data_IF_228035984373
#
_entry.id   IF_228035984373
#
_cell.length_a   1.000
_cell.length_b   1.000
_cell.length_c   1.000
_cell.angle_alpha   90.00
_cell.angle_beta   90.00
_cell.angle_gamma   90.00
#
_symmetry.space_group_name_H-M   'P 1'
#
loop_
_entity.id
_entity.type
_entity.pdbx_description
1 polymer ?
#
# COMPACT_ATOMS: atom_id res chain seq x y z
N UNK A 1 -41.10 -13.46 9.70
CA UNK A 1 -41.74 -12.20 9.38
C UNK A 1 -42.00 -10.98 8.00
N UNK A 2 -42.98 -11.61 7.21
CA UNK A 2 -42.29 -11.00 5.50
C UNK A 2 -43.17 -9.74 5.99
N UNK A 3 -42.37 -9.00 5.22
CA UNK A 3 -43.22 -7.71 5.11
C UNK A 3 -44.28 -7.19 3.91
N UNK A 4 -45.45 -6.50 4.22
CA UNK A 4 -46.16 -6.09 3.56
C UNK A 4 -46.30 -5.64 2.21
N UNK A 5 -47.14 -5.87 1.61
CA UNK A 5 -46.40 -5.38 -0.38
C UNK A 5 -47.00 -3.86 -0.40
N UNK A 6 -46.08 -3.08 -1.04
CA UNK A 6 -46.62 -1.79 -0.95
C UNK A 6 -47.29 -0.95 -1.30
N UNK A 7 -47.91 -0.42 -0.61
CA UNK A 7 -48.70 0.14 -0.72
C UNK A 7 -48.92 1.80 -1.55
N UNK A 8 -49.58 2.17 -2.68
CA UNK A 8 -49.55 2.89 -3.87
C UNK A 8 -48.21 1.93 -5.09
N UNK A 9 -48.59 2.80 -6.41
CA UNK A 9 -47.62 2.22 -7.99
C UNK A 9 -46.18 3.19 -8.04
N UNK A 10 -45.47 2.87 -6.59
CA UNK A 10 -44.18 3.84 -6.66
C UNK A 10 -43.22 2.33 -7.00
N UNK A 11 -43.29 2.64 -8.11
CA UNK A 11 -41.71 1.16 -8.83
C UNK A 11 -40.90 1.24 -7.73
N UNK A 12 -40.26 0.37 -6.84
CA UNK A 12 -38.77 -0.14 -5.88
C UNK A 12 -38.15 0.61 -6.86
N UNK A 13 -36.76 1.18 -5.92
CA UNK A 13 -35.44 1.24 -7.15
C UNK A 13 -34.91 -0.03 -7.34
N UNK A 14 -34.10 -0.15 -8.75
CA UNK A 14 -33.90 -1.57 -8.88
C UNK A 14 -32.99 -1.60 -8.29
N UNK A 15 -32.79 -3.09 -8.11
CA UNK A 15 -31.67 -3.27 -6.91
C UNK A 15 -30.89 -4.37 -7.30
N UNK A 16 -29.59 -3.90 -6.95
CA UNK A 16 -28.08 -4.77 -7.15
C UNK A 16 -27.63 -4.62 -6.47
N UNK A 17 -27.59 -6.31 -6.18
CA UNK A 17 -26.31 -7.16 -5.48
C UNK A 17 -25.07 -7.12 -5.82
N UNK A 18 -23.93 -6.29 -5.22
CA UNK A 18 -22.61 -6.70 -5.73
C UNK A 18 -21.61 -7.85 -4.68
N UNK A 19 -21.17 -8.99 -5.01
CA UNK A 19 -20.16 -9.53 -4.68
C UNK A 19 -18.83 -9.43 -5.23
N UNK A 20 -17.84 -8.68 -4.54
CA UNK A 20 -16.68 -8.57 -5.60
C UNK A 20 -15.89 -9.60 -4.83
N UNK A 21 -14.90 -10.16 -5.39
CA UNK A 21 -14.11 -10.99 -5.28
C UNK A 21 -12.90 -10.69 -4.11
N UNK A 22 -12.47 -11.10 -3.28
CA UNK A 22 -12.16 -11.04 -2.25
C UNK A 22 -10.45 -10.61 -2.43
N UNK A 23 -9.83 -9.97 -3.04
CA UNK A 23 -8.54 -9.19 -3.49
C UNK A 23 -9.03 -7.94 -3.52
N UNK A 24 -7.76 -7.16 -2.97
CA UNK A 24 -7.69 -5.42 -3.01
C UNK A 24 -7.86 -4.64 -4.03
N UNK A 25 -7.26 -5.68 -5.57
CA UNK A 25 -7.35 -4.54 -6.58
C UNK A 25 -8.67 -4.70 -7.26
N UNK A 26 -10.06 -5.76 -6.67
CA UNK A 26 -10.93 -5.66 -7.12
C UNK A 26 -12.16 -5.24 -6.35
N UNK A 27 -12.38 -4.86 -4.86
CA UNK A 27 -13.14 -4.47 -3.99
C UNK A 27 -12.99 -2.79 -4.36
N UNK A 28 -11.80 -2.51 -4.53
CA UNK A 28 -11.82 -0.77 -4.49
C UNK A 28 -12.96 -0.38 -6.17
N UNK A 29 -12.53 -1.26 -7.14
CA UNK A 29 -13.16 -0.47 -8.48
C UNK A 29 -14.41 -1.04 -8.29
N UNK A 30 -15.33 -2.22 -7.34
CA UNK A 30 -16.51 -2.37 -7.25
C UNK A 30 -17.01 -1.68 -6.08
N UNK A 31 -16.82 -1.21 -5.30
CA UNK A 31 -16.91 0.17 -3.99
C UNK A 31 -17.27 1.57 -5.02
N UNK A 32 -16.06 1.43 -5.90
CA UNK A 32 -16.86 2.93 -6.72
C UNK A 32 -17.64 2.82 -7.92
N UNK A 33 -18.15 1.65 -8.32
CA UNK A 33 -18.88 1.62 -9.17
C UNK A 33 -20.06 1.26 -8.22
N UNK A 34 -20.60 0.73 -7.29
CA UNK A 34 -21.46 0.81 -6.25
C UNK A 34 -21.73 2.19 -5.69
N UNK A 35 -21.15 2.82 -5.38
CA UNK A 35 -21.15 4.53 -5.37
C UNK A 35 -21.73 5.35 -6.71
N UNK A 36 -21.42 4.84 -7.97
CA UNK A 36 -21.64 5.12 -9.01
C UNK A 36 -23.11 5.03 -9.28
N UNK A 37 -23.73 3.59 -8.82
CA UNK A 37 -24.97 2.73 -9.25
C UNK A 37 -25.62 4.06 -8.24
N UNK A 38 -25.50 3.92 -7.30
CA UNK A 38 -26.36 4.56 -6.16
C UNK A 38 -26.80 5.93 -6.24
N UNK A 39 -25.50 6.44 -6.53
CA UNK A 39 -26.16 8.03 -6.89
C UNK A 39 -26.93 8.55 -8.09
N UNK A 40 -27.28 6.72 -8.96
CA UNK A 40 -28.31 7.00 -10.05
C UNK A 40 -29.67 6.26 -9.92
N UNK A 41 -29.84 6.21 -8.35
CA UNK A 41 -31.26 5.68 -7.76
C UNK A 41 -31.90 4.03 -8.27
N UNK A 42 -30.31 3.45 -8.00
CA UNK A 42 -30.13 2.42 -7.26
C UNK A 42 -30.14 2.15 -5.97
N UNK A 43 -30.97 1.04 -5.90
CA UNK A 43 -30.81 0.24 -4.43
C UNK A 43 -29.47 -0.59 -4.64
N UNK A 44 -28.12 -0.78 -3.73
CA UNK A 44 -27.12 -1.31 -3.86
C UNK A 44 -26.86 -2.09 -2.28
N UNK A 45 -26.98 -3.11 -2.51
CA UNK A 45 -26.16 -4.36 -1.21
C UNK A 45 -24.88 -4.76 -1.91
N UNK A 46 -23.58 -4.00 -0.72
CA UNK A 46 -22.04 -4.57 -1.52
C UNK A 46 -21.93 -5.75 -0.60
N UNK A 47 -21.74 -6.81 -0.95
CA UNK A 47 -21.00 -7.75 0.22
C UNK A 47 -19.93 -7.54 0.26
N UNK A 48 -19.52 -6.83 1.24
CA UNK A 48 -17.84 -6.98 1.83
C UNK A 48 -17.95 -8.18 2.61
N UNK A 49 -16.86 -8.94 2.19
CA UNK A 49 -16.37 -10.42 3.37
C UNK A 49 -16.67 -10.61 4.41
N UNK A 50 -16.85 -12.06 5.00
CA UNK A 50 -16.91 -12.88 6.57
C UNK A 50 -15.13 -12.29 7.37
N UNK A 51 -14.58 -12.24 6.58
CA UNK A 51 -13.23 -11.50 6.51
C UNK A 51 -13.15 -10.44 7.07
N UNK A 52 -13.80 -9.51 6.87
CA UNK A 52 -13.50 -7.94 6.95
C UNK A 52 -14.21 -8.09 8.49
N UNK A 53 -15.13 -8.84 8.65
CA UNK A 53 -16.01 -9.23 10.15
C UNK A 53 -14.66 -9.84 10.83
N UNK A 54 -14.16 -10.77 10.79
CA UNK A 54 -13.09 -11.67 11.40
C UNK A 54 -11.98 -11.11 11.78
N UNK A 55 -12.15 -9.92 10.82
CA UNK A 55 -10.86 -8.75 11.71
C UNK A 55 -10.91 -7.82 12.16
N UNK A 56 -11.95 -7.33 12.56
CA UNK A 56 -12.69 -6.31 13.09
C UNK A 56 -12.05 -5.97 14.28
N UNK A 57 -11.69 -4.64 15.08
CA UNK A 57 -10.38 -4.37 15.93
C UNK A 57 -8.99 -5.21 15.75
N UNK A 58 -9.01 -5.79 15.03
CA UNK A 58 -7.55 -5.88 14.30
C UNK A 58 -7.11 -5.53 13.48
N UNK A 59 -7.77 -5.23 12.56
CA UNK A 59 -7.09 -4.62 11.11
C UNK A 59 -8.00 -3.60 10.93
N UNK A 60 -7.19 -2.48 9.78
CA UNK A 60 -8.33 -1.46 9.03
C UNK A 60 -8.05 -0.99 8.01
N UNK A 61 -9.15 -1.46 7.56
CA UNK A 61 -9.67 -1.09 5.84
C UNK A 61 -9.75 0.40 5.37
N UNK A 62 -8.91 1.02 4.45
CA UNK A 62 -9.07 2.15 4.36
C UNK A 62 -8.83 2.46 2.67
N UNK A 63 -9.48 3.43 1.53
CA UNK A 63 -9.44 3.52 0.66
C UNK A 63 -8.27 4.80 -0.05
N UNK A 64 -7.86 5.18 1.17
CA UNK A 64 -6.68 6.06 0.98
C UNK A 64 -5.94 6.47 2.75
N UNK A 65 -4.39 6.60 2.74
CA UNK A 65 -4.21 6.88 4.19
C UNK A 65 -2.63 7.98 3.65
N UNK A 66 -2.67 8.71 4.63
CA UNK A 66 -1.41 9.41 4.56
C UNK A 66 0.23 9.05 5.00
N UNK A 67 0.08 7.70 3.29
CA UNK A 67 1.44 6.77 3.34
C UNK A 67 2.34 7.01 4.15
N UNK A 68 3.28 8.32 3.70
CA UNK A 68 4.25 8.81 4.68
C UNK A 68 4.12 8.90 6.15
N UNK A 69 3.33 9.32 6.78
CA UNK A 69 3.38 9.59 8.11
C UNK A 69 2.87 8.61 8.50
N UNK A 70 2.48 7.23 7.70
CA UNK A 70 1.96 5.97 8.17
C UNK A 70 3.38 4.89 8.32
N UNK A 71 4.21 5.82 7.66
CA UNK A 71 5.37 5.07 7.46
C UNK A 71 6.11 5.63 8.25
N UNK A 72 6.39 6.70 8.83
CA UNK A 72 6.98 7.07 9.55
C UNK A 72 6.78 6.77 11.44
N UNK A 73 5.58 6.19 11.49
CA UNK A 73 4.99 5.64 12.65
C UNK A 73 5.92 4.50 13.25
N UNK A 74 6.17 4.69 14.05
CA UNK A 74 6.99 3.54 15.00
C UNK A 74 6.30 2.03 15.33
N UNK A 75 5.05 1.78 15.10
CA UNK A 75 4.43 0.88 15.27
C UNK A 75 4.27 -0.12 13.65
N UNK A 76 5.09 0.42 12.78
CA UNK A 76 4.71 0.06 11.19
C UNK A 76 6.11 -0.57 11.31
N UNK A 77 5.86 -2.07 11.12
CA UNK A 77 7.30 -2.63 11.09
C UNK A 77 7.68 -3.27 9.34
N UNK A 78 7.14 -3.28 9.10
CA UNK A 78 6.96 -3.63 7.41
C UNK A 78 6.21 -3.48 6.37
N UNK A 79 6.49 -2.76 5.70
CA UNK A 79 5.39 -2.41 4.50
C UNK A 79 5.41 -3.26 2.80
N UNK A 80 4.36 -3.67 2.87
CA UNK A 80 3.97 -4.41 1.57
C UNK A 80 3.99 -3.69 0.48
N UNK A 81 4.46 -4.11 -0.43
CA UNK A 81 4.41 -2.84 -1.11
C UNK A 81 4.62 -3.82 -2.78
N UNK A 82 4.39 -2.72 -3.95
CA UNK A 82 3.94 -3.26 -5.40
C UNK A 82 5.44 -2.80 -5.58
N UNK A 83 6.57 -2.26 -5.25
CA UNK A 83 7.50 -1.93 -5.77
C UNK A 83 7.56 -0.25 -6.23
N UNK A 84 6.91 0.65 -6.31
CA UNK A 84 7.13 1.69 -7.14
C UNK A 84 8.15 2.60 -6.54
N UNK A 85 8.55 3.55 -7.30
CA UNK A 85 9.52 3.90 -6.80
C UNK A 85 9.57 5.22 -5.66
N UNK A 86 8.28 5.93 -5.63
CA UNK A 86 7.63 6.87 -4.74
C UNK A 86 7.55 6.28 -3.18
N UNK A 87 6.99 5.22 -3.57
CA UNK A 87 6.34 4.36 -2.16
C UNK A 87 7.78 3.60 -1.91
N UNK A 88 8.61 3.86 -2.50
CA UNK A 88 10.29 2.74 -2.07
C UNK A 88 10.98 3.96 -1.50
N UNK A 89 11.22 5.55 -1.91
CA UNK A 89 11.58 6.23 -0.93
C UNK A 89 10.66 6.46 0.36
N UNK A 90 9.77 6.92 -0.02
CA UNK A 90 8.52 6.72 1.67
C UNK A 90 9.13 6.30 2.58
N UNK A 91 9.19 4.70 2.31
CA UNK A 91 9.57 3.59 2.98
C UNK A 91 11.04 3.90 3.38
N UNK A 92 11.88 4.00 2.67
CA UNK A 92 13.49 4.44 3.02
C UNK A 92 13.78 5.34 4.57
N UNK A 93 12.93 6.95 3.68
CA UNK A 93 12.55 7.85 4.69
C UNK A 93 11.83 7.83 6.10
N UNK A 94 11.05 6.64 6.00
CA UNK A 94 10.53 6.08 7.69
C UNK A 94 11.17 5.22 7.92
N UNK A 95 12.22 4.62 7.33
CA UNK A 95 13.30 3.39 7.86
C UNK A 95 12.56 2.23 7.96
N UNK A 96 11.61 1.53 7.18
CA UNK A 96 10.37 0.47 7.22
C UNK A 96 11.11 0.14 6.20
N UNK A 97 11.65 -1.48 6.30
CA UNK A 97 11.81 -2.59 5.18
C UNK A 97 10.67 -2.94 4.58
N UNK A 98 10.84 -3.97 3.42
CA UNK A 98 9.92 -4.04 2.29
C UNK A 98 9.89 -5.07 2.00
N UNK A 99 8.33 -5.50 2.13
CA UNK A 99 7.88 -7.03 1.17
C UNK A 99 7.74 -6.94 0.09
N UNK A 100 8.03 -7.25 -1.23
CA UNK A 100 7.81 -6.70 -2.09
C UNK A 100 7.19 -7.58 -3.25
N UNK A 101 6.07 -7.24 -3.78
CA UNK A 101 5.44 -7.93 -5.02
C UNK A 101 4.82 -7.02 -6.15
N UNK A 102 5.99 -7.20 -7.09
CA UNK A 102 6.08 -6.23 -8.09
C UNK A 102 4.80 -6.88 -9.62
N UNK A 103 4.43 -5.68 -10.03
CA UNK A 103 3.39 -6.29 -11.63
C UNK A 103 4.31 -5.67 -12.91
N UNK A 104 4.23 -4.55 -12.61
CA UNK A 104 4.69 -3.80 -14.41
C UNK A 104 5.58 -2.72 -13.72
N UNK A 105 6.12 -1.96 -14.89
CA UNK A 105 6.90 -0.70 -15.44
C UNK A 105 8.59 -1.25 -14.80
N UNK A 106 8.79 -0.64 -14.01
CA UNK A 106 10.13 -0.33 -13.50
C UNK A 106 10.12 -1.37 -12.31
N UNK A 107 8.84 -1.67 -11.48
CA UNK A 107 8.90 -2.51 -10.31
C UNK A 107 9.61 -3.60 -9.77
N UNK A 108 9.68 -4.55 -10.88
CA UNK A 108 10.78 -5.52 -10.84
C UNK A 108 12.37 -5.24 -10.66
N UNK A 109 12.50 -3.80 -11.96
CA UNK A 109 14.01 -3.67 -11.10
C UNK A 109 13.81 -3.20 -9.85
N UNK A 110 13.38 -2.19 -9.80
CA UNK A 110 13.04 -1.83 -7.89
C UNK A 110 13.34 -2.80 -7.13
N UNK A 111 12.60 -3.79 -7.26
CA UNK A 111 12.45 -4.87 -6.33
C UNK A 111 13.73 -6.01 -5.88
N UNK A 112 14.28 -5.65 -7.31
CA UNK A 112 15.75 -6.74 -7.72
C UNK A 112 16.55 -5.74 -6.72
N UNK A 113 17.21 -4.66 -7.10
CA UNK A 113 18.03 -3.27 -5.76
C UNK A 113 17.56 -3.57 -4.87
N UNK A 114 16.46 -3.80 -3.67
CA UNK A 114 15.74 -3.46 -2.73
C UNK A 114 16.51 -5.33 -2.06
N UNK A 115 16.14 -5.84 -3.14
CA UNK A 115 16.34 -7.79 -2.02
C UNK A 115 17.90 -7.68 -2.49
N UNK A 116 18.84 -7.29 -3.53
CA UNK A 116 20.22 -7.54 -3.70
C UNK A 116 21.26 -7.05 -3.26
N UNK A 117 20.79 -5.40 -3.86
CA UNK A 117 22.34 -4.43 -3.66
C UNK A 117 21.96 -4.01 -2.56
N UNK A 118 20.76 -3.87 -2.22
CA UNK A 118 20.41 -2.51 -0.80
C UNK A 118 20.34 -3.65 0.49
N UNK A 119 19.70 -4.88 0.11
CA UNK A 119 18.99 -5.56 1.20
C UNK A 119 18.12 -5.02 2.06
N UNK A 120 17.03 -4.42 1.80
CA UNK A 120 15.87 -3.80 2.54
C UNK A 120 14.76 -4.13 2.27
N UNK A 121 14.96 -5.09 1.32
CA UNK A 121 13.50 -6.21 1.14
C UNK A 121 13.87 -7.19 0.75
N UNK A 122 12.49 -7.68 0.92
CA UNK A 122 12.53 -9.86 0.12
C UNK A 122 11.72 -9.65 -1.07
N UNK A 123 11.44 -10.66 -1.74
CA UNK A 123 10.35 -10.63 -2.75
C UNK A 123 9.35 -11.41 -2.52
N UNK A 124 8.30 -11.49 -2.64
CA UNK A 124 6.93 -12.69 -2.86
C UNK A 124 6.88 -13.64 -3.60
N UNK A 125 7.47 -14.24 -3.43
CA UNK A 125 7.32 -15.20 -5.22
C UNK A 125 6.17 -15.42 -5.46
N UNK A 126 6.53 -15.69 -6.82
CA UNK A 126 5.16 -15.92 -8.06
C UNK A 126 3.34 -16.70 -7.43
N UNK A 127 3.93 -17.89 -6.93
CA UNK A 127 3.18 -18.63 -6.55
C UNK A 127 2.83 -18.65 -5.18
N UNK A 128 1.96 -17.55 -5.10
CA UNK A 128 1.38 -16.82 -3.73
C UNK A 128 1.02 -17.98 -2.75
N UNK A 129 1.24 -18.45 -1.79
CA UNK A 129 0.69 -19.44 -0.87
C UNK A 129 0.86 -18.97 0.23
N UNK A 130 -0.82 -19.17 1.08
CA UNK A 130 -0.44 -18.35 2.52
C UNK A 130 0.25 -18.98 3.48
N UNK A 131 1.06 -19.94 3.80
CA UNK A 131 2.36 -20.30 4.78
C UNK A 131 3.53 -19.95 4.54
N UNK A 132 3.67 -19.50 2.75
CA UNK A 132 4.77 -18.99 2.67
C UNK A 132 4.82 -17.38 3.05
N UNK A 133 3.88 -16.85 2.28
CA UNK A 133 3.63 -15.34 3.04
C UNK A 133 3.26 -14.95 4.52
N UNK A 134 2.76 -15.94 5.21
CA UNK A 134 3.14 -15.57 6.36
C UNK A 134 4.63 -16.04 6.97
N UNK A 135 5.26 -17.03 6.66
CA UNK A 135 6.56 -17.18 7.17
C UNK A 135 7.43 -15.64 6.82
N UNK A 136 7.57 -15.24 5.62
CA UNK A 136 7.94 -13.96 4.80
C UNK A 136 7.53 -13.07 6.30
N UNK A 137 6.17 -12.30 6.35
CA UNK A 137 5.64 -11.35 7.36
C UNK A 137 6.74 -11.97 8.64
N UNK A 138 6.94 -13.09 9.28
CA UNK A 138 7.03 -13.09 10.38
C UNK A 138 8.90 -13.31 10.74
N UNK A 139 9.61 -13.62 9.47
CA UNK A 139 10.98 -13.26 8.70
C UNK A 139 11.40 -11.93 9.12
N UNK A 140 10.47 -11.18 8.30
CA UNK A 140 10.60 -9.60 8.31
C UNK A 140 10.50 -8.94 9.49
N UNK A 141 9.62 -9.57 10.28
CA UNK A 141 9.12 -8.78 11.34
C UNK A 141 10.04 -8.84 12.76
N UNK A 142 9.82 -10.61 13.13
CA UNK A 142 10.78 -11.02 14.04
C UNK A 142 12.40 -11.94 14.10
N UNK A 143 12.47 -12.32 12.86
CA UNK A 143 13.74 -12.91 12.36
C UNK A 143 14.91 -12.00 12.33
N UNK A 144 16.23 -13.08 12.07
CA UNK A 144 17.23 -12.05 11.58
C UNK A 144 17.62 -11.28 10.69
N UNK A 145 16.47 -12.31 9.15
CA UNK A 145 16.95 -11.11 8.21
C UNK A 145 16.27 -9.94 8.15
N UNK A 146 15.06 -9.77 8.74
CA UNK A 146 14.41 -8.28 9.18
C UNK A 146 15.35 -7.40 10.39
N UNK A 147 15.66 -8.43 10.81
CA UNK A 147 16.99 -7.18 11.41
C UNK A 147 17.95 -6.74 11.04
N UNK A 148 18.24 -7.12 10.38
CA UNK A 148 19.72 -6.78 9.05
C UNK A 148 18.87 -5.76 7.60
N UNK A 149 17.55 -6.22 7.67
CA UNK A 149 17.17 -5.30 6.44
C UNK A 149 16.41 -3.97 7.04
N UNK A 150 16.29 -3.70 8.32
CA UNK A 150 15.91 -2.94 9.49
C UNK A 150 17.44 -2.16 9.76
N UNK A 151 18.04 -2.37 10.20
CA UNK A 151 19.66 -2.09 10.37
C UNK A 151 20.19 -1.29 8.70
N UNK A 152 19.82 -1.34 7.75
CA UNK A 152 20.43 -1.53 6.23
C UNK A 152 19.51 -0.04 5.68
N UNK A 153 18.23 -0.07 5.95
CA UNK A 153 17.12 1.08 5.82
C UNK A 153 17.35 2.13 6.14
N UNK A 154 17.96 1.88 7.52
CA UNK A 154 18.38 3.08 8.39
C UNK A 154 19.19 3.47 8.06
N UNK A 155 20.27 2.87 8.00
CA UNK A 155 21.74 3.64 7.51
C UNK A 155 21.17 4.18 6.04
N UNK A 156 20.01 3.63 4.90
CA UNK A 156 20.28 4.12 4.23
C UNK A 156 18.89 6.03 4.21
N UNK A 157 18.39 5.79 5.39
CA UNK A 157 17.56 6.91 5.94
C UNK A 157 18.20 7.85 6.40
N UNK A 158 19.53 7.56 6.55
CA UNK A 158 20.02 8.43 7.43
C UNK A 158 21.30 9.15 6.66
N UNK A 159 21.50 8.07 5.52
CA UNK A 159 21.99 8.89 4.22
C UNK A 159 21.28 9.64 3.64
N UNK A 160 19.74 9.80 3.02
CA UNK A 160 19.37 10.53 2.06
C UNK A 160 19.04 11.70 2.78
N UNK A 161 18.38 11.69 4.23
CA UNK A 161 18.24 12.71 5.40
C UNK A 161 19.55 13.85 5.21
N UNK A 162 20.83 13.25 5.42
CA UNK A 162 22.28 14.03 5.02
C UNK A 162 21.86 14.67 3.53
N UNK A 163 21.95 13.84 2.63
CA UNK A 163 22.22 13.97 1.54
C UNK A 163 20.95 15.03 0.84
N UNK A 164 19.50 15.35 1.67
CA UNK A 164 19.11 16.47 1.25
C UNK A 164 18.96 17.18 2.05
N UNK A 165 19.36 17.72 3.72
CA UNK A 165 19.86 18.25 4.39
C UNK A 165 20.50 19.51 3.81
N UNK A 166 20.55 20.93 4.34
CA UNK A 166 21.38 22.03 4.12
C UNK A 166 22.63 22.08 3.98
N UNK A 167 23.24 22.12 2.55
CA UNK A 167 24.41 21.62 2.19
C UNK A 167 24.99 20.37 1.62
N UNK A 168 23.58 19.18 1.77
CA UNK A 168 23.77 18.15 1.24
C UNK A 168 23.97 18.00 0.01
N UNK A 169 24.53 16.77 -0.91
CA UNK A 169 24.93 16.80 -2.09
C UNK A 169 23.50 17.20 -3.41
N UNK A 170 22.47 16.69 -2.54
CA UNK A 170 21.17 16.44 -3.25
C UNK A 170 20.51 17.93 -3.27
N UNK A 171 20.62 18.69 -1.69
CA UNK A 171 20.25 20.25 -2.24
C UNK A 171 21.42 21.10 -3.15
N UNK A 172 22.55 20.89 -3.17
CA UNK A 172 23.56 21.32 -3.87
C UNK A 172 23.63 21.26 -5.24
N UNK A 173 22.70 20.18 -5.87
CA UNK A 173 21.86 19.76 -7.20
C UNK A 173 21.35 20.63 -7.09
N UNK A 174 19.99 20.78 -6.74
CA UNK A 174 18.52 21.60 -6.89
C UNK A 174 19.37 22.75 -6.95
N UNK A 175 20.11 23.61 -5.85
CA UNK A 175 20.63 24.79 -6.33
C UNK A 175 21.30 25.16 -7.41
N UNK A 176 22.19 24.05 -7.84
CA UNK A 176 22.81 24.24 -9.40
C UNK A 176 21.49 24.50 -10.35
N UNK A 177 20.40 23.55 -10.19
CA UNK A 177 19.44 23.17 -11.17
C UNK A 177 18.56 24.72 -11.09
N UNK A 178 18.47 25.51 -10.20
CA UNK A 178 18.29 26.70 -9.94
C UNK A 178 18.71 27.98 -10.83
N UNK A 179 20.00 27.82 -10.37
CA UNK A 179 21.12 28.85 -10.82
C UNK A 179 21.20 28.67 -12.31
N UNK A 180 21.48 27.55 -12.90
CA UNK A 180 21.32 27.19 -14.17
C UNK A 180 20.09 27.42 -15.09
N UNK A 181 18.96 27.12 -14.29
CA UNK A 181 17.70 27.34 -15.46
C UNK A 181 17.35 28.45 -14.92
N UNK A 182 17.05 29.33 -13.65
CA UNK A 182 15.79 30.38 -13.64
C UNK A 182 17.48 31.79 -13.73
N UNK A 183 18.72 31.40 -13.44
CA UNK A 183 19.10 32.52 -13.05
C UNK A 183 20.37 32.94 -14.24
N UNK A 184 20.21 31.90 -15.16
CA UNK A 184 20.42 32.20 -16.46
C UNK A 184 20.20 32.74 -17.90
#
# INVERSE_FOLDING_TARGET
MGSLPPVDGQRRPPHVVMIPYPAQGHITPMLQFAKLLHTRGFHVTFVNNEFSAATEGRSMLSTWCPQAAVLEHDAVGVFLTHSGWNSTLESICGGVPMLCWPFFAEQQTNCRYKCTEWGIGKEIGDDVQRGEVESLIREAMEGEKGQEMLRRVTELRDSAVAAAGPDGRSMRNVDRLIEEVLLA
#
